data_IF_376914599684
#
_entry.id   IF_376914599684
#
_cell.length_a   1.000
_cell.length_b   1.000
_cell.length_c   1.000
_cell.angle_alpha   90.00
_cell.angle_beta   90.00
_cell.angle_gamma   90.00
#
_symmetry.space_group_name_H-M   'P 1'
#
loop_
_entity.id
_entity.type
_entity.pdbx_description
1 polymer ?
#
# COMPACT_ATOMS: atom_id res chain seq x y z
N UNK A 1 -45.78 46.97 -22.53
CA UNK A 1 -44.85 46.78 -21.27
C UNK A 1 -44.94 45.88 -19.99
N UNK A 2 -44.29 44.68 -21.08
CA UNK A 2 -44.82 43.41 -20.14
C UNK A 2 -43.61 42.60 -19.68
N UNK A 3 -43.80 42.60 -18.19
CA UNK A 3 -43.11 41.90 -17.19
C UNK A 3 -42.56 40.71 -17.49
N UNK A 4 -40.88 40.03 -17.54
CA UNK A 4 -40.71 38.93 -17.03
C UNK A 4 -39.31 38.89 -16.15
N UNK A 5 -39.85 38.66 -14.78
CA UNK A 5 -38.79 38.54 -14.23
C UNK A 5 -38.23 36.85 -14.48
N UNK A 6 -37.38 36.54 -14.72
CA UNK A 6 -36.88 35.42 -14.61
C UNK A 6 -36.38 35.01 -13.62
N UNK A 7 -36.90 34.01 -13.20
CA UNK A 7 -36.87 33.22 -11.61
C UNK A 7 -35.26 32.18 -11.80
N UNK A 8 -34.98 32.64 -10.62
CA UNK A 8 -33.50 31.63 -10.21
C UNK A 8 -33.76 30.21 -10.25
N UNK A 9 -32.84 29.94 -10.85
CA UNK A 9 -32.67 28.06 -10.72
C UNK A 9 -31.39 28.17 -9.63
N UNK A 10 -31.57 27.15 -8.41
CA UNK A 10 -30.19 27.36 -7.86
C UNK A 10 -29.14 26.05 -8.66
N UNK A 11 -28.00 25.91 -9.01
CA UNK A 11 -27.47 25.06 -9.57
C UNK A 11 -27.11 23.62 -8.03
N UNK A 12 -28.10 22.46 -8.78
CA UNK A 12 -28.64 21.20 -7.56
C UNK A 12 -26.89 20.71 -7.42
N UNK A 13 -26.53 20.69 -6.33
CA UNK A 13 -25.77 20.24 -5.81
C UNK A 13 -25.25 18.65 -5.97
N UNK A 14 -24.64 18.26 -7.25
CA UNK A 14 -24.68 17.00 -7.92
C UNK A 14 -23.25 16.35 -7.42
N UNK A 15 -23.63 15.18 -5.77
CA UNK A 15 -22.73 14.25 -5.29
C UNK A 15 -21.42 14.88 -5.25
N UNK A 16 -21.12 14.94 -4.30
CA UNK A 16 -19.49 14.68 -3.48
C UNK A 16 -18.95 13.44 -2.66
N UNK A 17 -19.75 12.42 -2.61
CA UNK A 17 -20.12 11.07 -2.27
C UNK A 17 -18.89 10.51 -2.80
N UNK A 18 -18.66 10.29 -4.17
CA UNK A 18 -17.12 9.40 -4.74
C UNK A 18 -16.31 9.92 -4.32
N UNK A 19 -16.13 11.28 -4.38
CA UNK A 19 -14.62 11.62 -3.85
C UNK A 19 -14.24 11.54 -2.38
N UNK A 20 -15.42 11.85 -1.93
CA UNK A 20 -15.03 11.37 -0.31
C UNK A 20 -14.60 10.08 0.44
N UNK A 21 -15.11 9.34 0.04
CA UNK A 21 -14.99 7.84 -0.53
C UNK A 21 -14.21 6.83 -0.82
N UNK A 22 -13.39 7.85 -2.25
CA UNK A 22 -12.22 7.17 -2.48
C UNK A 22 -11.33 7.41 -2.09
N UNK A 23 -10.81 8.97 -1.33
CA UNK A 23 -10.00 9.49 -0.59
C UNK A 23 -9.69 8.49 1.19
N UNK A 24 -10.70 8.15 1.51
CA UNK A 24 -11.12 7.48 2.79
C UNK A 24 -10.24 6.16 2.15
N UNK A 25 -10.85 5.67 1.63
CA UNK A 25 -10.49 4.16 0.95
C UNK A 25 -8.68 4.14 1.13
N UNK A 26 -8.38 5.44 0.36
CA UNK A 26 -6.47 5.53 -0.15
C UNK A 26 -6.23 5.97 1.30
N UNK A 27 -6.33 6.69 2.45
CA UNK A 27 -6.12 7.21 3.55
C UNK A 27 -5.46 6.04 4.33
N UNK A 28 -7.15 4.66 4.19
CA UNK A 28 -6.91 3.32 5.40
C UNK A 28 -5.93 2.70 4.73
N UNK A 29 -6.22 2.71 3.56
CA UNK A 29 -4.77 1.70 2.68
C UNK A 29 -3.43 2.32 3.12
N UNK A 30 -3.39 3.45 2.82
CA UNK A 30 -1.87 3.84 2.95
C UNK A 30 -1.70 4.22 4.55
N UNK A 31 -2.43 4.15 5.57
CA UNK A 31 -2.71 3.71 7.43
C UNK A 31 -2.01 1.98 6.95
N UNK A 32 -2.74 1.59 6.68
CA UNK A 32 -2.40 -0.18 6.86
C UNK A 32 -1.31 -0.78 6.36
N UNK A 33 -0.93 -0.32 5.24
CA UNK A 33 0.49 -0.60 4.62
C UNK A 33 1.35 -0.04 5.30
N UNK A 34 1.60 1.31 5.74
CA UNK A 34 2.32 2.10 6.49
C UNK A 34 2.67 1.20 7.89
N UNK A 35 1.71 1.20 8.82
CA UNK A 35 1.62 0.42 10.12
C UNK A 35 2.22 -1.14 9.66
N UNK A 36 2.18 -1.95 8.92
CA UNK A 36 2.43 -3.41 8.53
C UNK A 36 4.03 -3.28 8.24
N UNK A 37 4.53 -2.09 7.49
CA UNK A 37 6.06 -1.75 7.84
C UNK A 37 6.61 -1.49 8.92
N UNK A 38 6.20 -0.59 9.55
CA UNK A 38 6.56 -0.19 11.27
C UNK A 38 6.46 -1.27 12.01
N UNK A 39 5.48 -1.82 11.98
CA UNK A 39 5.09 -3.17 13.04
C UNK A 39 6.40 -4.16 13.53
N UNK A 40 6.84 -4.41 12.14
CA UNK A 40 8.13 -5.89 12.25
C UNK A 40 9.13 -5.39 13.04
N UNK A 41 9.52 -3.90 12.81
CA UNK A 41 10.47 -3.13 14.00
C UNK A 41 10.60 -3.49 15.38
N UNK A 42 9.20 -3.35 15.89
CA UNK A 42 8.72 -3.74 17.03
C UNK A 42 8.97 -4.95 17.65
N UNK A 43 8.51 -6.03 16.24
CA UNK A 43 8.36 -7.38 16.20
C UNK A 43 9.49 -8.53 16.12
N UNK A 44 10.42 -7.55 15.84
CA UNK A 44 11.43 -8.28 15.69
C UNK A 44 12.00 -9.22 17.04
N UNK A 45 12.10 -8.69 17.80
CA UNK A 45 12.78 -9.80 19.40
C UNK A 45 11.34 -10.96 18.74
N UNK A 46 10.40 -11.09 18.82
CA UNK A 46 9.26 -11.74 18.19
C UNK A 46 9.61 -12.81 17.23
N UNK A 47 10.15 -12.49 15.92
CA UNK A 47 10.44 -12.79 14.62
C UNK A 47 11.52 -13.71 14.88
N UNK A 48 12.67 -13.00 15.86
CA UNK A 48 13.79 -13.95 16.13
C UNK A 48 13.95 -14.97 17.14
N UNK A 49 12.40 -15.36 18.16
CA UNK A 49 12.07 -16.25 18.77
C UNK A 49 11.45 -17.29 17.94
N UNK A 50 10.82 -16.68 17.08
CA UNK A 50 9.15 -17.97 16.53
C UNK A 50 10.48 -18.59 15.14
N UNK A 51 11.22 -18.17 14.80
CA UNK A 51 12.15 -18.52 13.86
C UNK A 51 13.37 -19.23 14.19
N UNK A 52 13.48 -18.91 15.49
CA UNK A 52 15.01 -19.32 15.97
C UNK A 52 16.57 -18.84 15.46
N UNK A 53 16.06 -17.63 14.84
CA UNK A 53 17.12 -17.06 14.20
C UNK A 53 17.80 -15.49 15.19
N UNK A 54 18.76 -14.89 14.97
CA UNK A 54 19.42 -13.93 15.16
C UNK A 54 17.95 -12.80 15.24
N UNK A 55 18.69 -11.49 15.94
CA UNK A 55 17.80 -10.45 15.94
C UNK A 55 18.18 -9.34 14.82
N UNK A 56 19.48 -9.64 14.88
CA UNK A 56 20.55 -9.15 13.16
C UNK A 56 19.95 -9.64 11.97
N UNK A 57 19.38 -11.34 12.14
CA UNK A 57 19.29 -12.01 10.61
C UNK A 57 17.75 -11.64 10.89
N UNK A 58 17.40 -11.40 11.70
CA UNK A 58 15.04 -10.99 11.40
C UNK A 58 15.67 -9.30 10.85
N UNK A 59 16.36 -8.69 11.72
CA UNK A 59 16.71 -7.07 11.16
C UNK A 59 16.93 -6.98 9.45
N UNK A 60 17.69 -7.96 8.80
CA UNK A 60 18.08 -8.47 7.16
C UNK A 60 16.51 -8.56 6.42
N UNK A 61 14.92 -8.44 6.94
CA UNK A 61 14.17 -8.50 6.25
C UNK A 61 13.93 -7.13 6.29
N UNK A 62 14.20 -6.17 7.12
CA UNK A 62 13.93 -4.79 7.06
C UNK A 62 14.87 -4.36 5.87
N UNK A 63 15.99 -4.78 5.81
CA UNK A 63 16.75 -4.22 4.72
C UNK A 63 16.50 -4.56 3.27
N UNK A 64 16.53 -5.55 3.02
CA UNK A 64 15.66 -6.17 1.91
C UNK A 64 14.55 -5.87 1.57
N UNK A 65 13.67 -5.73 2.58
CA UNK A 65 12.50 -4.46 1.93
C UNK A 65 12.79 -3.51 1.16
N UNK A 66 13.48 -2.11 2.40
CA UNK A 66 14.55 -0.83 1.75
C UNK A 66 15.07 -0.91 0.71
N UNK A 67 16.19 -2.11 0.40
CA UNK A 67 17.17 -1.95 -0.42
C UNK A 67 16.23 -2.63 -1.61
N UNK A 68 15.17 -3.17 -1.82
CA UNK A 68 14.31 -3.28 -2.75
C UNK A 68 13.35 -2.60 -3.59
N UNK A 69 12.96 -1.56 -2.27
CA UNK A 69 12.25 -0.27 -2.82
C UNK A 69 12.96 0.60 -3.59
N UNK A 70 13.81 1.17 -2.85
CA UNK A 70 15.40 1.31 -3.21
C UNK A 70 15.29 1.48 -4.71
N UNK A 71 15.88 0.16 -5.30
CA UNK A 71 16.47 -0.50 -6.41
C UNK A 71 15.05 -0.04 -7.41
N UNK A 72 14.08 -0.68 -7.13
CA UNK A 72 13.18 -0.93 -8.35
C UNK A 72 12.06 -0.26 -8.02
N UNK A 73 11.74 0.72 -7.54
CA UNK A 73 11.04 1.61 -7.37
C UNK A 73 10.73 3.07 -8.67
N UNK A 74 11.67 3.55 -8.65
CA UNK A 74 11.70 4.24 -9.78
C UNK A 74 11.70 3.88 -11.00
N UNK A 75 11.87 2.93 -11.46
CA UNK A 75 11.94 2.23 -12.75
C UNK A 75 10.57 1.24 -12.84
N UNK A 76 9.74 0.63 -11.71
CA UNK A 76 8.39 -0.14 -11.84
C UNK A 76 7.69 1.22 -11.51
N UNK A 77 7.77 2.48 -11.15
CA UNK A 77 6.54 3.82 -10.94
C UNK A 77 6.64 4.16 -12.03
N UNK A 78 8.13 4.25 -12.86
CA UNK A 78 7.97 4.81 -14.33
C UNK A 78 7.21 4.16 -15.43
N UNK A 79 7.76 2.66 -15.53
CA UNK A 79 7.18 1.46 -16.39
C UNK A 79 5.72 1.45 -16.13
N UNK A 80 4.87 1.39 -15.00
CA UNK A 80 3.78 1.19 -14.63
C UNK A 80 2.83 2.77 -14.70
N UNK A 81 3.45 3.65 -15.21
CA UNK A 81 2.52 5.19 -14.64
C UNK A 81 1.86 5.36 -15.73
N UNK A 82 1.79 4.85 -16.95
CA UNK A 82 0.89 4.51 -18.23
C UNK A 82 -0.31 3.98 -18.17
N UNK A 83 -0.55 3.19 -16.68
CA UNK A 83 -1.62 2.05 -16.64
C UNK A 83 -2.79 2.91 -15.80
N UNK A 84 -3.66 2.94 -15.55
CA UNK A 84 -4.61 2.95 -14.74
C UNK A 84 -4.86 3.09 -13.75
N UNK A 85 -4.75 4.07 -12.62
CA UNK A 85 -4.34 4.37 -11.78
C UNK A 85 -5.09 3.82 -10.50
N UNK A 86 -6.32 3.25 -10.51
CA UNK A 86 -7.40 2.70 -9.59
C UNK A 86 -7.53 1.28 -9.92
N UNK A 87 -6.89 0.96 -11.27
CA UNK A 87 -6.41 -1.11 -11.45
C UNK A 87 -5.25 -1.06 -10.56
N UNK A 88 -4.26 -0.24 -10.75
CA UNK A 88 -2.99 -0.22 -10.30
C UNK A 88 -3.50 -0.51 -8.81
N UNK A 89 -4.36 0.45 -8.30
CA UNK A 89 -4.43 0.27 -6.77
C UNK A 89 -4.92 -0.81 -6.30
N UNK A 90 -6.13 -1.56 -6.77
CA UNK A 90 -6.55 -2.61 -6.97
C UNK A 90 -5.14 -3.83 -6.37
N UNK A 91 -4.62 -4.23 -7.73
CA UNK A 91 -3.47 -4.48 -8.11
C UNK A 91 -2.78 -5.12 -6.49
N UNK A 92 -1.64 -3.64 -6.24
CA UNK A 92 -1.01 -3.24 -5.07
C UNK A 92 -1.76 -3.67 -4.08
N UNK A 93 -3.15 -3.64 -3.49
CA UNK A 93 -3.57 -3.88 -2.50
C UNK A 93 -3.71 -5.52 -2.29
N UNK A 94 -3.97 -6.14 -3.33
CA UNK A 94 -3.90 -7.63 -3.33
C UNK A 94 -2.94 -8.27 -3.39
N UNK A 95 -1.35 -8.15 -4.17
CA UNK A 95 -0.48 -8.44 -3.54
C UNK A 95 0.08 -7.73 -2.55
N UNK A 96 -0.29 -6.73 -1.41
CA UNK A 96 0.24 -6.27 -0.24
C UNK A 96 -0.69 -7.67 0.39
N UNK A 97 -1.89 -7.91 0.48
CA UNK A 97 -2.89 -8.59 1.14
C UNK A 97 -2.30 -10.36 1.02
N UNK A 98 -1.90 -10.51 -0.25
CA UNK A 98 -1.51 -12.10 -0.86
C UNK A 98 -0.17 -12.22 0.26
N UNK A 99 0.77 -11.18 -0.02
CA UNK A 99 1.90 -11.22 0.71
C UNK A 99 2.04 -11.25 2.34
N UNK A 100 1.14 -10.85 3.34
CA UNK A 100 0.71 -10.86 4.29
C UNK A 100 0.39 -11.64 4.84
N UNK A 101 -0.41 -13.13 4.03
CA UNK A 101 -1.08 -13.86 3.88
C UNK A 101 0.12 -14.81 4.36
N UNK A 102 1.07 -14.90 3.48
CA UNK A 102 2.59 -15.70 2.67
C UNK A 102 3.16 -15.34 4.27
N UNK A 103 3.52 -14.13 4.63
CA UNK A 103 4.42 -13.87 6.10
C UNK A 103 3.93 -14.36 7.17
N UNK A 104 2.61 -14.56 7.18
CA UNK A 104 1.95 -15.13 8.10
C UNK A 104 1.78 -16.76 8.40
N UNK A 105 1.68 -17.24 7.09
CA UNK A 105 2.01 -18.78 7.37
C UNK A 105 3.66 -19.26 6.77
N UNK A 106 4.67 -18.27 7.34
CA UNK A 106 5.63 -18.16 6.80
C UNK A 106 6.73 -19.41 8.12
N UNK A 107 7.24 -20.18 7.45
CA UNK A 107 7.61 -21.34 8.63
C UNK A 107 9.31 -21.16 8.66
N UNK A 108 9.85 -20.32 7.53
CA UNK A 108 11.27 -19.64 7.56
C UNK A 108 11.51 -18.73 7.06
N UNK A 109 12.79 -18.09 7.33
CA UNK A 109 12.99 -16.78 6.85
C UNK A 109 13.20 -16.74 5.61
N UNK A 110 13.10 -17.56 5.13
CA UNK A 110 13.13 -17.02 3.24
C UNK A 110 11.39 -16.72 2.96
N UNK A 111 10.67 -17.71 3.46
CA UNK A 111 9.57 -18.06 3.13
C UNK A 111 8.68 -15.93 3.80
N UNK A 112 9.36 -16.02 4.60
CA UNK A 112 9.10 -13.92 5.93
C UNK A 112 9.89 -13.53 4.55
N UNK A 113 10.88 -13.49 3.98
CA UNK A 113 11.98 -12.94 3.01
C UNK A 113 10.67 -12.04 1.41
N UNK A 114 10.38 -13.91 1.27
CA UNK A 114 9.68 -13.55 0.07
C UNK A 114 8.23 -12.39 0.68
N UNK A 115 7.90 -12.87 1.64
CA UNK A 115 6.77 -12.16 2.11
C UNK A 115 7.21 -10.72 2.06
N UNK A 116 8.03 -10.56 2.46
CA UNK A 116 8.66 -8.91 2.26
C UNK A 116 9.28 -8.60 1.41
N UNK A 117 9.75 -8.84 0.03
CA UNK A 117 10.16 -8.54 -0.86
C UNK A 117 9.02 -8.51 -1.97
N UNK A 118 7.65 -9.11 -1.84
CA UNK A 118 6.61 -8.97 -3.05
C UNK A 118 5.54 -7.72 -2.57
N UNK A 119 5.97 -7.27 -1.82
CA UNK A 119 4.98 -5.43 -1.21
C UNK A 119 5.90 -4.74 -1.70
N UNK A 120 7.28 -5.15 -0.90
CA UNK A 120 8.56 -4.09 -1.28
C UNK A 120 8.11 -3.76 -2.62
N UNK A 121 8.39 -4.14 -4.26
CA UNK A 121 8.01 -3.87 -5.31
C UNK A 121 6.85 -3.13 -5.22
N UNK A 122 5.71 -3.15 -4.77
CA UNK A 122 4.42 -2.74 -5.23
C UNK A 122 4.39 -1.43 -4.41
N UNK A 123 5.06 -1.35 -3.03
CA UNK A 123 4.91 -0.44 -2.31
C UNK A 123 5.43 0.84 -3.04
N UNK A 124 6.21 1.21 -3.93
CA UNK A 124 6.83 2.67 -4.71
C UNK A 124 5.50 3.30 -5.80
N UNK A 125 5.11 2.23 -6.43
CA UNK A 125 3.89 2.21 -7.32
C UNK A 125 2.84 2.60 -6.66
N UNK A 126 2.22 2.55 -5.43
CA UNK A 126 1.29 2.99 -4.94
C UNK A 126 0.94 4.15 -4.76
N UNK A 127 2.75 4.93 -4.81
CA UNK A 127 2.97 6.29 -4.19
C UNK A 127 2.96 7.56 -5.37
N UNK A 128 3.07 6.66 -6.80
CA UNK A 128 3.48 7.13 -7.74
C UNK A 128 2.21 7.92 -8.25
#
# INVERSE_FOLDING_TARGET
>A
MSSVTSVHAPSSGTKSAGHGLAVLLLAISAFVIVTTEFIIVGLLPSLSRDLGISISAAGQLVTLFAFTVMLFGPVLTAMLSHFERKRLFVVILLIFAASNALAAAAPDIWVLGLGRFLPALALPVFWG
#
